data_IF_158566919561
#
_entry.id   IF_158566919561
#
_cell.length_a   1.000
_cell.length_b   1.000
_cell.length_c   1.000
_cell.angle_alpha   90.00
_cell.angle_beta   90.00
_cell.angle_gamma   90.00
#
_symmetry.space_group_name_H-M   'P 1'
#
loop_
_entity.id
_entity.type
_entity.pdbx_description
1 polymer ?
#
# COMPACT_ATOMS: atom_id res chain seq x y z
N UNK A 1 5.14 13.57 -43.62
CA UNK A 1 5.84 12.88 -42.66
C UNK A 1 5.64 13.19 -40.91
N UNK A 2 5.33 11.68 -40.39
CA UNK A 2 4.87 12.07 -39.09
C UNK A 2 6.36 11.72 -38.58
N UNK A 3 6.78 12.48 -37.75
CA UNK A 3 7.98 11.88 -36.48
C UNK A 3 7.34 11.59 -35.02
N UNK A 4 7.12 10.35 -34.88
CA UNK A 4 6.78 9.62 -34.04
C UNK A 4 7.91 10.19 -32.71
N UNK A 5 8.42 10.66 -31.40
CA UNK A 5 9.49 10.11 -30.09
C UNK A 5 8.95 8.64 -29.80
N UNK A 6 9.33 7.82 -30.21
CA UNK A 6 8.98 7.00 -29.22
C UNK A 6 10.32 6.34 -27.87
N UNK A 7 9.80 6.76 -26.97
CA UNK A 7 10.77 6.07 -25.66
C UNK A 7 10.94 4.86 -25.63
N UNK A 8 12.17 4.55 -26.01
CA UNK A 8 13.00 3.12 -25.77
C UNK A 8 12.47 2.68 -24.34
N UNK A 9 12.37 1.09 -24.13
CA UNK A 9 11.91 0.85 -23.07
C UNK A 9 12.84 1.33 -21.70
N UNK A 10 14.04 1.72 -21.32
CA UNK A 10 14.66 2.26 -20.69
C UNK A 10 13.84 3.35 -19.64
N UNK A 11 12.89 3.03 -19.22
CA UNK A 11 12.40 3.73 -18.28
C UNK A 11 13.41 4.38 -16.92
N UNK A 12 13.53 6.05 -17.25
CA UNK A 12 14.78 6.51 -16.25
C UNK A 12 13.38 7.29 -15.16
N UNK A 13 13.62 6.34 -13.81
CA UNK A 13 12.90 6.73 -12.58
C UNK A 13 13.20 8.37 -11.93
N UNK A 14 12.68 9.09 -11.61
CA UNK A 14 13.08 10.27 -11.08
C UNK A 14 12.50 9.25 -9.45
N UNK A 15 13.43 9.68 -8.66
CA UNK A 15 13.24 9.29 -7.13
C UNK A 15 12.15 10.20 -6.57
N UNK A 16 11.20 9.91 -5.98
CA UNK A 16 9.99 10.65 -5.76
C UNK A 16 11.03 11.43 -4.38
N UNK A 17 10.02 12.68 -4.27
CA UNK A 17 10.76 13.61 -3.11
C UNK A 17 9.28 14.04 -2.74
N UNK A 18 9.80 14.79 -1.57
CA UNK A 18 8.36 15.36 -0.59
C UNK A 18 8.03 16.99 -1.59
N UNK A 19 6.83 16.91 -1.60
CA UNK A 19 6.38 18.15 -2.18
C UNK A 19 6.76 19.69 -1.66
N UNK A 20 6.86 20.06 -2.11
CA UNK A 20 7.60 21.66 -1.99
C UNK A 20 6.69 22.60 -2.19
N UNK A 21 6.74 23.75 -0.34
CA UNK A 21 5.97 24.44 -0.08
C UNK A 21 5.57 25.45 -1.23
N UNK A 22 6.00 25.90 -2.36
CA UNK A 22 5.33 26.33 -3.58
C UNK A 22 4.93 25.80 -4.10
N UNK A 23 4.99 24.43 -4.58
CA UNK A 23 4.27 23.70 -5.40
C UNK A 23 3.01 23.92 -5.73
N UNK A 24 2.42 22.92 -6.51
CA UNK A 24 0.94 23.21 -6.81
C UNK A 24 0.26 21.81 -5.94
N UNK A 25 -1.08 22.23 -5.68
CA UNK A 25 -1.29 21.05 -4.63
C UNK A 25 -1.56 20.05 -5.17
N UNK A 26 -0.86 18.81 -4.03
CA UNK A 26 -1.76 17.46 -5.03
C UNK A 26 -2.78 17.04 -5.26
N UNK A 27 -3.68 17.54 -4.01
CA UNK A 27 -5.35 17.55 -3.76
C UNK A 27 -6.04 18.47 -4.86
N UNK A 28 -5.01 19.18 -6.16
CA UNK A 28 -5.99 20.08 -7.00
C UNK A 28 -6.90 20.94 -6.49
N UNK A 29 -6.85 21.42 -5.66
CA UNK A 29 -7.62 22.73 -4.83
C UNK A 29 -6.89 24.03 -5.64
N UNK A 30 -5.97 23.88 -6.47
CA UNK A 30 -5.33 25.42 -7.11
C UNK A 30 -4.48 26.31 -6.09
N UNK A 31 -4.31 25.88 -4.93
CA UNK A 31 -3.60 26.03 -3.63
C UNK A 31 -2.17 25.41 -3.87
N UNK A 32 -0.99 26.91 -3.18
CA UNK A 32 0.22 25.82 -2.90
C UNK A 32 0.54 25.11 -2.13
N UNK A 33 1.26 23.93 -2.13
CA UNK A 33 1.28 22.59 -0.89
C UNK A 33 1.72 23.07 0.63
N UNK A 34 2.30 24.49 0.36
CA UNK A 34 2.17 25.03 2.11
C UNK A 34 1.18 25.81 2.28
N UNK A 35 0.12 26.35 1.94
CA UNK A 35 -1.47 27.04 2.28
C UNK A 35 -2.23 25.99 1.99
N UNK A 36 -1.84 24.32 1.64
CA UNK A 36 -3.14 23.77 2.02
C UNK A 36 -2.90 22.29 2.26
N UNK A 37 -2.24 21.26 1.74
CA UNK A 37 -2.09 20.12 2.51
C UNK A 37 -0.58 19.83 3.20
N UNK A 38 0.16 20.97 3.13
CA UNK A 38 1.56 20.61 4.24
C UNK A 38 0.74 20.51 5.45
N UNK A 39 0.09 21.25 5.94
CA UNK A 39 -1.06 21.09 7.40
C UNK A 39 -0.87 19.78 7.81
N UNK A 40 -0.58 19.21 9.02
CA UNK A 40 -1.05 17.52 9.25
C UNK A 40 -2.43 17.40 9.92
N UNK A 41 -3.42 18.30 9.19
CA UNK A 41 -4.63 18.25 10.27
C UNK A 41 -5.00 16.52 10.01
N UNK A 42 -5.73 15.88 10.22
CA UNK A 42 -6.37 14.72 10.54
C UNK A 42 -7.39 14.91 9.29
N UNK A 43 -8.02 16.00 8.84
CA UNK A 43 -9.13 15.78 7.91
C UNK A 43 -9.28 15.99 6.60
N UNK A 44 -7.95 15.98 6.50
CA UNK A 44 -7.11 16.59 4.88
C UNK A 44 -7.72 15.17 3.90
N UNK A 45 -8.03 15.25 2.84
CA UNK A 45 -8.94 14.65 1.61
C UNK A 45 -7.22 13.58 1.41
N UNK A 46 -7.92 12.43 0.79
CA UNK A 46 -6.85 11.70 0.36
C UNK A 46 -5.88 12.37 -0.68
N UNK A 47 -4.73 12.14 -0.64
CA UNK A 47 -3.90 12.73 -1.92
C UNK A 47 -4.59 12.00 -3.68
N UNK A 48 -4.43 12.31 -4.80
CA UNK A 48 -4.72 11.55 -5.99
C UNK A 48 -4.29 10.05 -6.10
N UNK A 49 -5.42 9.45 -6.37
CA UNK A 49 -5.01 8.30 -6.23
C UNK A 49 -4.57 7.41 -4.68
N UNK A 50 -5.15 8.01 -3.64
CA UNK A 50 -4.97 6.86 -2.48
C UNK A 50 -6.54 7.11 -2.58
N UNK A 51 -7.19 5.62 -2.45
CA UNK A 51 -8.64 5.37 -2.56
C UNK A 51 -9.23 4.86 -1.01
N UNK A 52 -10.14 5.68 -0.69
CA UNK A 52 -10.43 5.08 0.47
C UNK A 52 -11.98 4.99 0.59
N UNK A 53 -12.33 3.52 0.54
CA UNK A 53 -13.81 2.89 0.49
C UNK A 53 -14.38 2.96 2.30
N UNK A 54 -15.13 3.57 3.08
CA UNK A 54 -15.45 3.63 4.04
C UNK A 54 -16.43 2.42 4.54
N UNK A 55 -16.38 1.74 5.15
CA UNK A 55 -16.98 0.78 5.72
C UNK A 55 -17.28 -0.68 4.30
N UNK A 56 -16.25 -0.44 3.60
CA UNK A 56 -16.03 -1.86 2.13
C UNK A 56 -16.88 -3.15 2.77
N UNK A 57 -15.91 -3.63 4.32
CA UNK A 57 -16.20 -4.71 5.24
C UNK A 57 -17.53 -4.14 6.05
N UNK A 58 -18.28 -4.71 6.90
CA UNK A 58 -19.75 -4.55 7.67
C UNK A 58 -18.58 -4.38 9.39
N UNK A 59 -18.91 -3.70 10.04
CA UNK A 59 -18.58 -4.57 11.05
C UNK A 59 -18.89 -5.48 11.74
N UNK A 60 -20.14 -6.30 11.54
CA UNK A 60 -20.28 -7.83 11.84
C UNK A 60 -19.42 -8.44 11.20
N UNK A 61 -19.20 -8.36 9.90
CA UNK A 61 -17.89 -9.57 9.37
C UNK A 61 -16.69 -9.20 9.46
N UNK A 62 -16.30 -8.16 9.95
CA UNK A 62 -14.81 -7.61 10.82
C UNK A 62 -14.68 -8.12 12.01
N UNK A 63 -15.88 -8.08 12.58
CA UNK A 63 -15.75 -9.21 14.17
C UNK A 63 -15.83 -10.53 14.32
N UNK A 64 -16.99 -11.39 13.14
CA UNK A 64 -17.05 -12.33 12.82
C UNK A 64 -15.62 -13.00 12.46
N UNK A 65 -14.77 -12.51 11.42
CA UNK A 65 -13.23 -12.69 11.11
C UNK A 65 -12.24 -12.35 11.89
N UNK A 66 -12.45 -11.62 12.96
CA UNK A 66 -10.95 -10.90 13.56
C UNK A 66 -11.30 -12.63 14.60
N UNK A 67 -12.77 -13.07 15.32
CA UNK A 67 -12.82 -13.99 16.09
C UNK A 67 -12.38 -15.29 15.63
N UNK A 68 -12.05 -15.54 14.11
CA UNK A 68 -11.61 -17.05 13.71
C UNK A 68 -10.33 -16.71 13.32
N UNK A 69 -9.52 -16.02 12.78
CA UNK A 69 -8.29 -15.41 12.83
C UNK A 69 -7.24 -15.45 14.08
N UNK A 70 -8.07 -15.05 15.19
CA UNK A 70 -7.54 -14.97 16.64
C UNK A 70 -7.01 -16.62 17.11
N UNK A 71 -7.84 -17.44 16.30
CA UNK A 71 -7.41 -19.01 16.81
C UNK A 71 -6.66 -19.33 15.88
N UNK A 72 -6.41 -18.75 14.77
CA UNK A 72 -5.00 -19.69 13.54
C UNK A 72 -3.81 -19.16 14.08
N UNK A 73 -3.21 -20.36 13.41
CA UNK A 73 -1.88 -20.44 13.49
C UNK A 73 -0.97 -18.75 13.07
N UNK A 74 0.30 -18.49 13.26
CA UNK A 74 0.70 -17.51 12.88
C UNK A 74 2.22 -17.71 12.04
N UNK A 75 2.51 -16.74 11.14
CA UNK A 75 4.01 -17.35 10.89
C UNK A 75 4.53 -16.06 10.53
N UNK A 76 5.68 -15.50 11.54
CA UNK A 76 6.76 -14.72 11.01
C UNK A 76 7.12 -14.37 9.45
N UNK A 77 6.56 -12.97 8.92
CA UNK A 77 7.29 -13.15 7.59
C UNK A 77 8.37 -12.57 7.26
N UNK A 78 9.06 -12.65 6.30
CA UNK A 78 10.57 -12.30 6.10
C UNK A 78 10.38 -11.73 4.79
N UNK A 79 11.37 -10.58 4.46
CA UNK A 79 11.57 -10.10 3.47
C UNK A 79 12.73 -10.58 2.82
N UNK A 80 12.58 -10.58 1.48
CA UNK A 80 13.28 -10.57 0.42
C UNK A 80 14.66 -9.43 -0.09
N UNK A 81 15.54 -10.05 0.13
CA UNK A 81 17.32 -8.89 0.48
C UNK A 81 18.22 -10.23 -0.58
N UNK A 82 19.01 -9.25 -1.50
CA UNK A 82 19.73 -9.28 -2.07
C UNK A 82 21.22 -9.58 -1.47
N UNK A 83 21.38 -11.04 -1.57
CA UNK A 83 23.24 -11.29 -1.13
C UNK A 83 24.00 -10.42 -2.09
N UNK A 84 25.29 -10.14 -1.42
CA UNK A 84 26.48 -9.71 -2.12
C UNK A 84 26.43 -10.29 -2.92
N UNK A 85 25.96 -11.47 -3.91
CA UNK A 85 26.16 -12.14 -5.29
C UNK A 85 24.63 -11.43 -6.32
N UNK A 86 23.78 -10.71 -5.48
CA UNK A 86 22.61 -10.65 -6.35
C UNK A 86 21.31 -11.39 -5.91
N UNK A 87 21.78 -12.66 -5.45
CA UNK A 87 20.37 -13.66 -5.12
C UNK A 87 19.88 -13.65 -4.08
N UNK A 88 18.76 -13.48 -4.35
CA UNK A 88 17.73 -12.95 -3.73
C UNK A 88 17.21 -14.56 -2.37
N UNK A 89 17.48 -13.57 -1.22
CA UNK A 89 17.12 -14.62 0.15
C UNK A 89 15.96 -14.19 1.03
N UNK A 90 15.15 -15.17 1.26
CA UNK A 90 14.21 -14.92 2.40
C UNK A 90 15.16 -14.34 4.15
N UNK A 91 14.69 -13.51 4.69
CA UNK A 91 15.70 -13.15 5.69
C UNK A 91 14.61 -12.29 6.58
N UNK A 92 14.88 -12.47 8.29
CA UNK A 92 14.01 -12.30 9.13
C UNK A 92 14.38 -10.35 9.03
N UNK A 93 14.18 -9.35 8.86
CA UNK A 93 14.70 -8.42 8.73
C UNK A 93 14.02 -6.97 10.04
N UNK A 94 15.20 -5.81 9.71
CA UNK A 94 14.49 -4.96 10.66
C UNK A 94 13.32 -4.14 10.44
N UNK A 95 13.09 -4.19 8.76
CA UNK A 95 12.52 -3.22 8.65
C UNK A 95 10.90 -3.77 8.85
N UNK A 96 10.77 -5.11 9.15
CA UNK A 96 9.38 -5.35 9.62
C UNK A 96 8.99 -6.62 10.23
N UNK A 97 8.35 -5.96 11.32
CA UNK A 97 7.71 -6.53 12.40
C UNK A 97 6.20 -7.20 12.03
N UNK A 98 6.24 -8.07 11.37
CA UNK A 98 4.50 -8.38 11.03
C UNK A 98 4.41 -10.00 10.99
N UNK A 99 3.38 -10.48 11.31
CA UNK A 99 3.08 -12.12 11.05
C UNK A 99 1.67 -12.33 9.92
N UNK A 100 2.29 -13.50 9.06
CA UNK A 100 0.43 -14.00 8.40
C UNK A 100 0.01 -14.76 8.95
N UNK A 101 -1.56 -14.98 9.11
CA UNK A 101 -2.30 -15.30 9.82
C UNK A 101 -2.71 -16.73 8.73
N UNK A 102 -2.90 -17.86 9.04
CA UNK A 102 -3.57 -18.95 8.45
C UNK A 102 -4.94 -18.63 8.07
N UNK A 103 -5.13 -18.93 6.56
CA UNK A 103 -6.89 -18.38 6.40
C UNK A 103 -7.20 -19.65 5.73
N UNK A 104 -6.37 -20.34 5.55
CA UNK A 104 -6.68 -21.99 4.56
C UNK A 104 -8.09 -22.20 4.58
N UNK A 105 -8.44 -22.34 5.38
CA UNK A 105 -9.94 -22.86 5.81
C UNK A 105 -11.12 -22.11 5.75
N UNK A 106 -10.64 -20.55 5.26
CA UNK A 106 -11.99 -19.63 4.94
C UNK A 106 -10.93 -18.70 3.98
N UNK A 107 -9.95 -19.20 2.44
CA UNK A 107 -9.18 -18.34 1.87
C UNK A 107 -10.50 -18.21 1.07
N UNK A 108 -11.32 -18.57 0.87
CA UNK A 108 -12.60 -17.85 -0.46
C UNK A 108 -13.45 -16.78 -0.02
N UNK A 109 -13.45 -16.89 1.67
CA UNK A 109 -14.12 -15.60 1.85
C UNK A 109 -13.34 -14.51 1.69
N UNK A 110 -11.87 -14.45 1.89
CA UNK A 110 -11.32 -13.40 2.04
C UNK A 110 -11.15 -13.50 0.08
N UNK A 111 -10.69 -14.19 -0.72
CA UNK A 111 -10.95 -13.94 -2.22
C UNK A 111 -12.23 -13.66 -2.63
N UNK A 112 -13.44 -13.64 -2.03
CA UNK A 112 -14.70 -12.88 -2.54
C UNK A 112 -14.83 -11.52 -2.10
N UNK A 113 -14.04 -10.95 -0.66
CA UNK A 113 -13.98 -9.98 -0.50
C UNK A 113 -12.94 -8.85 -1.61
N UNK A 114 -11.74 -9.14 -2.11
CA UNK A 114 -10.78 -9.06 -2.75
C UNK A 114 -11.24 -9.15 -4.03
N UNK A 115 -12.06 -10.19 -4.33
CA UNK A 115 -12.58 -9.90 -5.85
C UNK A 115 -13.60 -8.90 -5.97
N UNK A 116 -14.01 -8.63 -4.98
CA UNK A 116 -15.55 -7.86 -5.04
C UNK A 116 -14.68 -6.21 -4.88
N UNK A 117 -13.36 -5.88 -3.84
CA UNK A 117 -12.87 -4.60 -4.36
C UNK A 117 -12.28 -4.28 -5.66
N UNK A 118 -12.00 -5.67 -6.08
CA UNK A 118 -11.27 -5.21 -7.56
C UNK A 118 -12.25 -4.71 -8.65
N UNK A 119 -13.29 -5.56 -8.40
CA UNK A 119 -14.39 -5.52 -10.01
C UNK A 119 -15.49 -3.94 -9.70
N UNK A 120 -15.70 -3.71 -8.17
CA UNK A 120 -16.70 -2.83 -7.89
C UNK A 120 -15.63 -1.24 -7.63
N UNK A 121 -14.06 -1.63 -7.12
CA UNK A 121 -13.48 -0.07 -6.88
C UNK A 121 -12.36 0.08 -7.96
N UNK A 122 -11.43 -0.84 -7.74
CA UNK A 122 -10.48 -0.40 -8.39
C UNK A 122 -11.03 -0.68 -10.05
N UNK A 123 -11.51 -1.67 -10.78
CA UNK A 123 -11.58 -1.32 -11.95
C UNK A 123 -12.70 0.31 -12.07
N UNK A 124 -13.46 0.53 -11.47
CA UNK A 124 -14.10 1.98 -11.38
C UNK A 124 -13.17 2.68 -11.77
N UNK A 125 -12.34 2.76 -10.34
CA UNK A 125 -11.17 4.22 -10.32
C UNK A 125 -10.38 4.49 -11.48
N UNK A 126 -9.63 3.42 -11.92
CA UNK A 126 -8.30 3.14 -12.82
C UNK A 126 -8.99 2.99 -14.32
N UNK A 127 -10.34 2.63 -14.73
CA UNK A 127 -10.93 2.88 -15.74
C UNK A 127 -10.23 1.34 -16.48
N UNK A 128 -9.92 0.09 -15.96
CA UNK A 128 -9.08 -0.81 -16.55
C UNK A 128 -9.94 -1.99 -15.77
N UNK A 129 -9.81 -3.01 -16.55
CA UNK A 129 -10.03 -4.64 -16.46
C UNK A 129 -8.54 -5.03 -15.65
N UNK A 130 -8.84 -5.35 -14.40
CA UNK A 130 -8.07 -6.62 -13.87
C UNK A 130 -8.06 -8.25 -14.49
N UNK A 131 -7.10 -8.21 -14.58
CA UNK A 131 -6.84 -9.71 -15.12
C UNK A 131 -5.77 -10.52 -14.46
N UNK A 132 -5.78 -10.47 -13.23
CA UNK A 132 -5.38 -11.26 -12.49
C UNK A 132 -4.66 -10.44 -10.83
N UNK A 133 -5.04 -11.44 -9.71
CA UNK A 133 -4.35 -10.38 -8.29
C UNK A 133 -3.61 -11.72 -7.40
N UNK A 134 -2.64 -10.92 -6.70
CA UNK A 134 -2.15 -12.29 -5.67
C UNK A 134 -3.42 -12.48 -4.84
N UNK A 135 -3.42 -14.05 -4.16
CA UNK A 135 -4.37 -14.16 -3.91
C UNK A 135 -3.83 -13.71 -2.17
N UNK A 136 -5.17 -13.26 -1.47
CA UNK A 136 -5.44 -12.61 0.13
C UNK A 136 -4.18 -12.97 0.94
N UNK A 137 -3.63 -12.26 1.63
CA UNK A 137 -3.43 -12.99 2.95
C UNK A 137 -3.51 -12.06 3.83
N UNK A 138 -3.95 -12.54 5.69
CA UNK A 138 -3.74 -11.77 6.40
C UNK A 138 -2.37 -11.31 7.04
N UNK A 139 -2.57 -9.77 7.16
CA UNK A 139 -1.37 -9.24 8.29
C UNK A 139 -1.63 -9.07 9.61
N UNK A 140 -0.87 -9.15 10.73
CA UNK A 140 -1.32 -9.60 11.73
C UNK A 140 0.27 -8.51 12.38
N UNK A 141 -0.02 -6.97 13.02
CA UNK A 141 0.51 -6.04 13.48
C UNK A 141 0.40 -6.73 14.77
N UNK A 142 1.11 -6.98 15.94
CA UNK A 142 1.86 -7.10 17.22
C UNK A 142 1.65 -5.73 17.90
N UNK A 143 2.06 -5.85 19.32
CA UNK A 143 2.64 -4.54 19.93
C UNK A 143 4.21 -4.30 18.91
N UNK A 144 4.33 -2.87 19.34
CA UNK A 144 5.42 -2.81 17.94
C UNK A 144 5.53 -3.07 16.50
N UNK A 145 4.60 -3.86 16.05
CA UNK A 145 4.46 -4.08 14.73
C UNK A 145 4.57 -2.93 14.05
N UNK A 146 5.42 -3.00 12.77
CA UNK A 146 5.57 -2.21 12.08
C UNK A 146 6.22 -2.57 10.32
N UNK A 147 5.78 -1.89 9.71
CA UNK A 147 6.50 -2.30 8.18
C UNK A 147 6.91 -0.96 7.96
N UNK A 148 8.19 -0.65 7.37
CA UNK A 148 9.64 0.54 7.56
C UNK A 148 9.01 0.82 5.86
N UNK A 149 9.20 2.04 5.69
CA UNK A 149 9.18 2.60 3.97
C UNK A 149 9.50 1.75 3.10
N UNK A 150 8.70 1.91 1.90
CA UNK A 150 8.42 0.83 0.98
C UNK A 150 7.69 0.77 -0.32
N UNK A 151 7.84 0.68 -1.26
CA UNK A 151 7.06 0.59 -2.69
C UNK A 151 6.68 -0.73 -2.23
N UNK A 152 5.57 -1.53 -3.28
CA UNK A 152 4.74 -2.69 -3.26
C UNK A 152 5.25 -3.66 -4.43
N UNK A 153 5.63 -2.88 -5.29
CA UNK A 153 6.47 -3.39 -6.79
C UNK A 153 7.59 -3.11 -7.20
N UNK A 154 8.36 -2.15 -6.60
CA UNK A 154 9.72 -1.73 -6.64
C UNK A 154 10.39 -1.21 -5.93
N UNK A 155 11.52 -1.36 -5.77
CA UNK A 155 12.87 -0.83 -5.04
C UNK A 155 14.00 -0.30 -5.85
N UNK A 156 14.08 0.74 -5.13
CA UNK A 156 15.33 1.54 -5.77
C UNK A 156 17.07 1.10 -5.27
N UNK A 157 17.91 1.01 -6.60
CA UNK A 157 18.66 0.38 -6.84
C UNK A 157 19.99 1.63 -6.35
N UNK A 158 20.73 1.67 -5.32
CA UNK A 158 21.61 2.65 -4.83
C UNK A 158 22.72 2.63 -5.80
N UNK A 159 23.17 2.00 -6.27
CA UNK A 159 24.61 2.59 -7.58
C UNK A 159 23.86 2.67 -8.77
N UNK A 160 23.12 1.86 -9.27
CA UNK A 160 22.48 2.53 -10.17
C UNK A 160 21.52 3.51 -10.20
N UNK A 161 21.08 4.13 -9.02
CA UNK A 161 20.35 5.32 -8.85
C UNK A 161 19.20 5.76 -9.64
N UNK A 162 18.58 4.22 -9.67
CA UNK A 162 17.07 4.37 -10.24
C UNK A 162 16.45 3.21 -9.48
N UNK A 163 14.80 3.39 -9.78
CA UNK A 163 13.87 1.88 -9.41
C UNK A 163 14.01 0.94 -10.19
N UNK A 164 13.59 -0.15 -10.37
CA UNK A 164 13.44 -1.03 -10.74
C UNK A 164 12.03 -1.92 -10.12
N UNK A 165 11.17 -1.86 -11.04
CA UNK A 165 9.93 -3.15 -11.04
C UNK A 165 10.30 -4.69 -10.46
N UNK A 166 10.42 -4.66 -9.15
CA UNK A 166 10.62 -6.44 -9.02
C UNK A 166 9.19 -7.23 -8.60
N UNK A 167 8.68 -6.37 -8.73
CA UNK A 167 6.69 -7.46 -8.55
C UNK A 167 5.66 -6.82 -9.48
N UNK A 168 4.92 -8.00 -10.42
CA UNK A 168 4.17 -7.65 -11.49
C UNK A 168 2.73 -6.83 -10.72
N UNK A 169 2.96 -5.81 -9.68
CA UNK A 169 1.43 -5.41 -9.21
C UNK A 169 1.48 -3.73 -9.64
N UNK A 170 0.26 -3.86 -9.86
CA UNK A 170 -0.39 -2.11 -10.39
C UNK A 170 -0.93 -1.44 -9.27
N UNK A 171 -1.58 -2.01 -8.41
CA UNK A 171 -2.52 -1.70 -7.22
C UNK A 171 -2.16 -2.43 -6.14
N UNK A 172 -2.16 -1.76 -4.43
CA UNK A 172 -2.16 -2.14 -3.53
C UNK A 172 -3.11 -1.97 -2.88
N UNK A 173 -3.60 -3.41 -2.20
CA UNK A 173 -4.74 -3.12 -1.44
C UNK A 173 -5.18 -2.96 -0.17
N UNK A 174 -5.39 -2.98 0.79
CA UNK A 174 -5.78 -3.17 2.05
C UNK A 174 -6.97 -2.64 2.22
N UNK A 175 -7.75 -3.82 3.50
CA UNK A 175 -8.83 -3.99 3.98
C UNK A 175 -8.52 -4.19 5.68
N UNK A 176 -8.78 -3.45 6.37
CA UNK A 176 -8.62 -2.94 7.70
C UNK A 176 -9.80 -3.48 8.45
N UNK A 177 -9.40 -4.86 9.28
CA UNK A 177 -10.29 -5.69 9.87
C UNK A 177 -10.81 -4.94 11.24
N UNK A 178 -10.19 -3.79 12.12
CA UNK A 178 -10.08 -3.43 13.08
C UNK A 178 -9.22 -2.34 13.59
N UNK A 179 -10.17 -1.20 14.37
CA UNK A 179 -9.62 -0.19 14.61
C UNK A 179 -9.47 0.48 16.22
N UNK A 180 -9.29 -0.41 16.72
CA UNK A 180 -9.67 -0.64 18.90
C UNK A 180 -8.07 -0.79 18.63
N UNK A 181 -6.88 0.14 18.35
CA UNK A 181 -5.69 0.02 18.68
C UNK A 181 -4.85 1.45 18.67
N UNK A 182 -3.84 1.80 19.48
CA UNK A 182 -2.98 3.06 18.72
C UNK A 182 -1.94 2.72 17.92
N UNK A 183 -1.61 4.07 17.37
CA UNK A 183 -0.53 3.67 16.34
C UNK A 183 -1.33 2.84 14.89
N UNK A 184 -0.22 2.19 14.30
CA UNK A 184 -0.88 1.74 13.14
C UNK A 184 -0.60 2.66 11.90
N UNK A 185 -0.65 3.56 12.17
CA UNK A 185 -1.02 4.47 10.53
C UNK A 185 -0.37 4.00 9.20
N UNK A 186 -1.34 4.28 7.90
CA UNK A 186 -0.74 4.05 7.19
C UNK A 186 0.17 5.56 6.60
N UNK A 187 1.48 6.13 6.53
CA UNK A 187 2.00 7.01 5.83
C UNK A 187 2.73 6.96 5.15
N UNK A 188 2.30 7.98 3.91
CA UNK A 188 2.73 8.13 2.43
C UNK A 188 3.59 8.89 2.45
N UNK A 189 5.47 9.01 2.78
CA UNK A 189 6.26 10.42 3.41
C UNK A 189 5.95 11.21 2.15
N UNK A 190 6.38 10.72 0.90
CA UNK A 190 6.89 11.63 -0.61
C UNK A 190 4.93 12.66 -0.37
N UNK A 191 3.76 12.20 -0.22
CA UNK A 191 2.71 13.15 -0.24
C UNK A 191 2.40 13.42 1.40
N UNK A 192 3.50 13.37 1.84
CA UNK A 192 2.95 14.07 3.45
C UNK A 192 1.78 13.60 4.16
N UNK A 193 1.26 12.63 3.44
CA UNK A 193 -0.17 12.01 4.01
C UNK A 193 -0.15 10.80 5.02
N UNK A 194 -1.14 11.25 6.17
CA UNK A 194 -0.93 10.00 7.04
C UNK A 194 -2.83 9.03 6.93
N UNK A 195 -3.00 8.41 7.04
CA UNK A 195 -4.35 7.45 6.70
C UNK A 195 -4.53 6.88 8.18
N UNK A 196 -5.23 7.09 9.11
CA UNK A 196 -5.53 6.30 10.19
C UNK A 196 -6.57 5.07 10.10
N UNK A 197 -6.33 4.14 10.00
CA UNK A 197 -7.30 2.70 9.86
C UNK A 197 -8.49 3.02 10.76
N UNK A 198 -9.34 2.49 9.59
CA UNK A 198 -10.97 2.14 10.09
C UNK A 198 -11.02 0.95 10.53
N UNK A 199 -11.81 0.30 11.09
CA UNK A 199 -12.84 -0.71 11.06
C UNK A 199 -13.86 -1.00 9.82
N UNK A 200 -13.15 -2.08 8.66
CA UNK A 200 -14.19 -1.81 7.35
C UNK A 200 -13.12 -1.38 6.50
N UNK A 201 -12.69 -0.51 6.41
CA UNK A 201 -12.16 0.35 5.59
C UNK A 201 -11.64 -0.60 4.80
N UNK A 202 -11.54 -0.43 2.95
CA UNK A 202 -10.82 -0.81 2.10
C UNK A 202 -9.69 0.50 1.55
N UNK A 203 -8.85 0.52 1.36
CA UNK A 203 -7.73 1.70 0.84
C UNK A 203 -6.59 0.85 -0.05
N UNK A 204 -6.98 1.33 -1.24
CA UNK A 204 -6.03 0.78 -2.39
C UNK A 204 -5.32 2.08 -3.46
N UNK A 205 -4.47 1.75 -3.59
CA UNK A 205 -3.08 2.66 -4.15
C UNK A 205 -2.78 2.21 -5.25
N UNK A 206 -1.66 2.95 -6.55
CA UNK A 206 -0.85 2.46 -6.90
C UNK A 206 0.55 1.75 -6.62
N UNK A 207 1.07 0.35 -6.79
CA UNK A 207 2.22 0.03 -6.10
C UNK A 207 3.17 0.44 -6.26
N UNK A 208 3.82 1.55 -7.39
CA UNK A 208 4.81 2.53 -7.37
C UNK A 208 5.54 3.50 -6.48
N UNK A 209 6.91 3.34 -6.42
CA UNK A 209 7.52 4.22 -5.79
C UNK A 209 7.42 6.10 -5.60
N UNK A 210 5.84 6.47 -6.15
CA UNK A 210 5.69 7.66 -6.19
C UNK A 210 4.49 7.34 -4.82
N UNK A 211 4.44 6.02 -4.37
CA UNK A 211 3.27 5.80 -3.31
C UNK A 211 3.76 5.35 -2.03
N UNK A 212 5.58 5.72 -1.78
CA UNK A 212 6.10 4.71 -1.24
C UNK A 212 5.41 5.15 0.43
N UNK A 213 4.88 3.98 1.49
CA UNK A 213 4.74 4.12 2.48
C UNK A 213 5.14 3.30 3.69
N UNK A 214 4.37 3.44 4.71
CA UNK A 214 5.15 2.89 5.68
C UNK A 214 3.95 2.71 6.44
N UNK A 215 3.39 1.44 7.74
CA UNK A 215 3.10 1.01 8.92
C UNK A 215 3.29 1.06 9.59
N UNK A 216 3.81 2.15 10.87
CA UNK A 216 3.93 2.60 11.73
C UNK A 216 3.40 1.66 13.31
N UNK A 217 4.69 2.01 14.18
CA UNK A 217 4.12 0.67 15.11
C UNK A 217 2.94 1.53 16.20
#
# INVERSE_FOLDING_TARGET
NRFIVMTTQQRHYVPSHPYKAGEPCYCQSGKTFENCCASTAADRAPPAHINIVNNFISPQECKKSLRYLEKQSRTWLKVFRADKTGKYKQVMDKDRKTQAVDISSKQALFNSWVSRALTEQVEAQFGGRIEWYEIPYILRYGPDGFYNKHADAEVFDIDAKRWYRVMDRDVSLLIYLNDDFAGGELYFPTLNYTYVPKQGDLVFFPSNHLFIHESRP
#
